data_IF_252022164999
#
_entry.id   IF_252022164999
#
_cell.length_a   1.000
_cell.length_b   1.000
_cell.length_c   1.000
_cell.angle_alpha   90.00
_cell.angle_beta   90.00
_cell.angle_gamma   90.00
#
_symmetry.space_group_name_H-M   'P 1'
#
loop_
_entity.id
_entity.type
_entity.pdbx_description
1 polymer ?
#
# COMPACT_ATOMS: atom_id res chain seq x y z
N UNK A 1 24.22 -13.57 -0.70
CA UNK A 1 23.70 -14.58 -0.18
C UNK A 1 22.66 -14.26 1.14
N UNK A 2 22.79 -13.93 2.06
CA UNK A 2 22.47 -13.41 3.43
C UNK A 2 21.39 -12.62 2.93
N UNK A 3 21.23 -11.16 2.51
CA UNK A 3 20.17 -10.18 1.99
C UNK A 3 18.83 -10.90 1.42
N UNK A 4 19.26 -11.82 0.50
CA UNK A 4 18.21 -12.77 -0.12
C UNK A 4 17.41 -13.38 0.68
N UNK A 5 18.30 -14.12 1.48
CA UNK A 5 17.61 -15.06 2.45
C UNK A 5 16.69 -14.36 3.75
N UNK A 6 17.21 -13.27 4.11
CA UNK A 6 16.89 -12.38 4.95
C UNK A 6 15.84 -11.73 4.42
N UNK A 7 15.53 -11.53 3.20
CA UNK A 7 13.99 -10.67 2.00
C UNK A 7 13.05 -11.82 2.60
N UNK A 8 13.50 -12.89 1.95
CA UNK A 8 12.95 -14.06 1.95
C UNK A 8 12.10 -14.37 2.80
N UNK A 9 12.85 -14.90 4.00
CA UNK A 9 11.99 -14.96 5.57
C UNK A 9 11.21 -14.05 5.62
N UNK A 10 11.69 -12.70 6.19
CA UNK A 10 10.83 -11.67 6.17
C UNK A 10 9.48 -11.92 5.51
N UNK A 11 9.37 -11.40 4.59
CA UNK A 11 8.27 -11.72 3.65
C UNK A 11 7.37 -13.09 3.81
N UNK A 12 8.09 -14.13 3.82
CA UNK A 12 7.23 -15.68 4.07
C UNK A 12 6.69 -14.96 5.44
N UNK A 13 7.60 -14.74 6.76
CA UNK A 13 6.52 -14.45 7.87
C UNK A 13 5.78 -13.58 8.09
N UNK A 14 5.93 -12.16 7.38
CA UNK A 14 4.67 -11.68 7.11
C UNK A 14 3.48 -12.16 6.59
N UNK A 15 3.79 -12.88 5.47
CA UNK A 15 2.96 -13.72 4.75
C UNK A 15 2.00 -14.33 5.66
N UNK A 16 2.47 -15.22 6.41
CA UNK A 16 2.09 -15.89 7.26
C UNK A 16 1.37 -15.64 8.62
N UNK A 17 1.95 -14.10 9.21
CA UNK A 17 0.95 -13.77 9.97
C UNK A 17 -0.09 -12.81 9.38
N UNK A 18 -0.42 -13.06 8.17
CA UNK A 18 -1.79 -12.34 8.15
C UNK A 18 -2.60 -13.71 7.68
N UNK A 19 -1.94 -14.84 7.95
CA UNK A 19 -2.65 -16.24 7.53
C UNK A 19 -2.16 -17.02 6.41
N UNK A 20 -2.25 -18.56 6.51
CA UNK A 20 -1.27 -19.63 5.43
C UNK A 20 -1.91 -19.70 4.04
N UNK A 21 -3.23 -18.52 4.05
CA UNK A 21 -3.50 -18.63 2.53
C UNK A 21 -2.85 -17.32 1.68
N UNK A 22 -2.21 -16.27 2.88
CA UNK A 22 -1.31 -15.53 2.14
C UNK A 22 0.01 -15.72 1.71
N UNK A 23 0.26 -16.92 1.75
CA UNK A 23 1.65 -17.60 1.87
C UNK A 23 2.44 -17.01 0.42
N UNK A 24 1.93 -17.25 -0.45
CA UNK A 24 1.85 -17.24 -1.83
C UNK A 24 2.33 -15.85 -1.96
N UNK A 25 1.49 -14.64 -1.47
CA UNK A 25 1.77 -13.24 -1.58
C UNK A 25 2.95 -12.25 -1.05
N UNK A 26 3.52 -13.68 0.19
CA UNK A 26 5.02 -13.21 0.59
C UNK A 26 6.06 -13.90 -0.27
N UNK A 27 5.74 -15.09 -0.35
CA UNK A 27 6.82 -15.62 -1.77
C UNK A 27 6.96 -14.81 -2.73
N UNK A 28 6.31 -14.45 -3.16
CA UNK A 28 5.81 -13.86 -4.59
C UNK A 28 6.99 -12.52 -4.44
N UNK A 29 6.41 -11.55 -3.09
CA UNK A 29 7.05 -10.42 -3.39
C UNK A 29 8.04 -10.61 -2.54
N UNK A 30 8.76 -11.67 -1.95
CA UNK A 30 10.07 -11.72 -1.33
C UNK A 30 11.35 -11.92 -2.93
N UNK A 31 10.94 -12.73 -3.27
CA UNK A 31 11.53 -12.96 -4.55
C UNK A 31 11.57 -11.65 -5.86
N UNK A 32 9.98 -10.85 -5.79
CA UNK A 32 10.22 -9.63 -6.18
C UNK A 32 11.22 -8.86 -6.00
N UNK A 33 11.11 -8.41 -4.74
CA UNK A 33 12.13 -7.50 -4.06
C UNK A 33 13.66 -8.14 -4.22
N UNK A 34 13.63 -9.09 -3.61
CA UNK A 34 15.46 -10.13 -4.36
C UNK A 34 16.00 -9.72 -5.19
N UNK A 35 14.77 -10.06 -6.40
CA UNK A 35 15.23 -9.46 -7.87
C UNK A 35 15.65 -8.44 -8.60
N UNK A 36 14.33 -7.22 -7.67
CA UNK A 36 13.78 -6.26 -8.46
C UNK A 36 15.50 -4.76 -8.07
N UNK A 37 16.44 -5.17 -7.30
CA UNK A 37 17.66 -4.95 -7.46
C UNK A 37 18.67 -4.99 -8.80
N UNK A 38 18.69 -6.12 -9.08
CA UNK A 38 19.25 -7.03 -10.49
C UNK A 38 18.57 -6.40 -11.88
N UNK A 39 16.77 -6.45 -11.46
CA UNK A 39 16.14 -5.82 -12.73
C UNK A 39 15.84 -4.40 -13.22
N UNK A 40 16.84 -3.33 -12.16
CA UNK A 40 16.72 -1.84 -11.97
C UNK A 40 17.46 -2.06 -13.45
N UNK A 41 16.63 -0.66 -14.15
CA UNK A 41 16.96 -0.11 -15.70
C UNK A 41 17.86 1.42 -15.25
N UNK A 42 18.19 1.95 -16.11
CA UNK A 42 19.18 3.35 -15.50
C UNK A 42 18.01 4.52 -15.63
N UNK A 43 17.10 4.09 -16.02
CA UNK A 43 15.99 4.82 -16.29
C UNK A 43 14.45 5.12 -14.99
N UNK A 44 15.08 5.85 -14.19
CA UNK A 44 14.36 6.11 -12.91
C UNK A 44 12.82 6.09 -12.96
N UNK A 45 11.94 6.26 -14.18
CA UNK A 45 10.63 6.53 -13.79
C UNK A 45 10.10 5.07 -14.49
N UNK A 46 11.24 4.37 -15.55
CA UNK A 46 10.26 2.80 -16.01
C UNK A 46 10.69 1.78 -14.40
N UNK A 47 11.62 2.66 -13.45
CA UNK A 47 11.79 1.22 -12.60
C UNK A 47 10.74 1.84 -11.88
N UNK A 48 10.07 2.98 -11.17
CA UNK A 48 8.86 3.13 -10.73
C UNK A 48 7.83 2.72 -11.45
N UNK A 49 7.38 3.13 -12.51
CA UNK A 49 6.22 2.24 -12.82
C UNK A 49 6.77 0.90 -13.13
N UNK A 50 7.23 0.49 -13.64
CA UNK A 50 7.70 -1.46 -13.42
C UNK A 50 7.38 -1.98 -12.10
N UNK A 51 7.92 -1.50 -11.06
CA UNK A 51 7.72 -1.68 -9.98
C UNK A 51 6.47 -1.58 -9.24
N UNK A 52 5.59 -0.22 -9.67
CA UNK A 52 3.95 0.04 -9.59
C UNK A 52 3.48 -1.13 -9.81
N UNK A 53 3.46 -1.24 -10.93
CA UNK A 53 2.78 -2.67 -11.74
C UNK A 53 2.65 -3.91 -11.33
N UNK A 54 4.16 -4.08 -11.28
CA UNK A 54 4.41 -5.38 -10.28
C UNK A 54 3.75 -5.90 -9.31
N UNK A 55 4.01 -4.86 -8.08
CA UNK A 55 3.31 -4.88 -6.67
C UNK A 55 1.69 -4.65 -7.04
N UNK A 56 0.98 -4.13 -7.70
CA UNK A 56 -0.45 -4.40 -8.36
C UNK A 56 -0.41 -5.57 -8.37
N UNK A 57 0.15 -6.27 -9.10
CA UNK A 57 -0.18 -7.71 -9.91
C UNK A 57 -0.07 -8.67 -8.69
N UNK A 58 1.13 -8.29 -7.71
CA UNK A 58 1.20 -9.01 -6.34
C UNK A 58 0.13 -9.19 -5.70
N UNK A 59 -0.41 -8.01 -5.64
CA UNK A 59 -1.60 -7.81 -4.83
C UNK A 59 -2.67 -8.29 -4.68
N UNK A 60 -3.21 -9.13 -6.40
CA UNK A 60 -4.13 -10.04 -6.66
C UNK A 60 -3.94 -11.04 -5.80
N UNK A 61 -2.75 -11.83 -5.16
CA UNK A 61 -2.43 -13.09 -4.60
C UNK A 61 -2.63 -12.51 -3.09
N UNK A 62 -2.74 -11.61 -2.69
CA UNK A 62 -3.41 -11.13 -1.36
C UNK A 62 -4.75 -10.78 -1.12
N UNK A 63 -5.75 -10.33 -2.42
CA UNK A 63 -7.01 -10.33 -2.28
C UNK A 63 -7.79 -11.47 -2.82
N UNK A 64 -7.25 -12.16 -3.65
CA UNK A 64 -7.63 -13.92 -3.80
C UNK A 64 -6.92 -14.87 -3.57
N UNK A 65 -6.96 -15.26 -2.05
CA UNK A 65 -5.75 -16.75 -1.45
C UNK A 65 -5.66 -17.82 -2.84
N UNK A 66 -6.91 -17.62 -3.22
CA UNK A 66 -6.50 -18.85 -4.04
C UNK A 66 -6.24 -18.63 -5.38
N UNK A 67 -4.98 -19.27 -5.98
CA UNK A 67 -4.32 -18.77 -7.01
C UNK A 67 -4.47 -18.66 -8.42
N UNK A 68 -5.63 -19.65 -8.84
CA UNK A 68 -6.42 -20.01 -9.88
C UNK A 68 -7.37 -18.76 -10.29
N UNK A 69 -7.65 -18.38 -9.28
CA UNK A 69 -8.77 -17.70 -9.11
C UNK A 69 -8.06 -15.47 -9.25
N UNK A 70 -6.93 -15.72 -8.26
CA UNK A 70 -5.74 -14.38 -8.63
C UNK A 70 -5.31 -14.43 -10.25
N UNK A 71 -5.24 -15.33 -10.77
CA UNK A 71 -4.42 -15.63 -12.24
C UNK A 71 -5.93 -15.36 -12.75
N UNK A 72 -6.67 -15.71 -13.09
CA UNK A 72 -7.95 -15.54 -13.98
C UNK A 72 -8.25 -13.85 -13.76
N UNK A 73 -8.50 -13.24 -12.53
CA UNK A 73 -8.94 -11.68 -12.39
C UNK A 73 -7.33 -10.89 -13.17
N UNK A 74 -6.06 -11.48 -12.56
CA UNK A 74 -4.92 -10.72 -12.94
C UNK A 74 -5.47 -10.72 -15.19
N UNK A 75 -5.43 -11.94 -15.57
CA UNK A 75 -5.67 -12.25 -16.88
C UNK A 75 -7.22 -11.30 -17.45
N UNK A 76 -8.35 -10.97 -16.58
CA UNK A 76 -9.23 -10.33 -16.76
C UNK A 76 -8.91 -9.32 -17.50
N UNK A 77 -8.10 -8.25 -16.91
CA UNK A 77 -7.35 -7.10 -16.63
C UNK A 77 -7.09 -6.78 -18.48
N UNK A 78 -6.70 -7.80 -19.31
CA UNK A 78 -6.19 -7.87 -20.38
C UNK A 78 -7.36 -8.43 -21.65
N UNK A 79 -8.02 -8.97 -21.12
CA UNK A 79 -9.65 -9.38 -22.03
C UNK A 79 -10.86 -8.94 -21.44
N UNK A 80 -10.77 -8.42 -20.85
CA UNK A 80 -12.55 -7.76 -20.51
C UNK A 80 -11.98 -6.37 -20.17
N UNK A 81 -12.14 -5.65 -21.65
CA UNK A 81 -12.42 -4.04 -21.27
C UNK A 81 -13.98 -3.76 -21.30
N UNK A 82 -14.41 -3.19 -20.27
CA UNK A 82 -15.77 -2.70 -19.76
C UNK A 82 -15.75 -1.40 -19.54
N UNK A 83 -15.37 -0.14 -20.29
CA UNK A 83 -15.77 0.98 -19.80
C UNK A 83 -16.92 1.52 -19.28
N UNK A 84 -17.57 1.17 -19.94
CA UNK A 84 -19.06 1.49 -19.64
C UNK A 84 -19.10 0.72 -17.89
N UNK A 85 -18.75 0.15 -16.97
CA UNK A 85 -18.88 -0.16 -15.91
C UNK A 85 -18.19 1.10 -14.70
N UNK A 86 -17.10 1.43 -15.55
CA UNK A 86 -16.12 1.92 -14.50
C UNK A 86 -16.69 3.23 -13.48
N UNK A 87 -17.69 3.95 -13.63
CA UNK A 87 -18.20 4.44 -13.11
C UNK A 87 -19.38 4.43 -12.19
N UNK A 88 -20.27 3.23 -12.69
CA UNK A 88 -20.79 2.51 -11.67
C UNK A 88 -20.24 2.05 -10.53
N UNK A 89 -19.12 0.98 -10.78
CA UNK A 89 -18.42 0.66 -10.06
C UNK A 89 -17.22 1.49 -8.99
N UNK A 90 -16.89 2.80 -9.35
CA UNK A 90 -16.52 3.94 -8.49
C UNK A 90 -17.48 4.43 -7.73
N UNK A 91 -19.09 4.46 -8.36
CA UNK A 91 -20.09 4.80 -7.33
C UNK A 91 -20.31 3.97 -6.32
N UNK A 92 -20.09 1.97 -6.58
CA UNK A 92 -20.23 1.08 -5.76
C UNK A 92 -19.27 1.10 -4.62
N UNK A 93 -18.11 1.90 -4.86
CA UNK A 93 -17.56 2.32 -3.33
C UNK A 93 -17.94 2.89 -2.66
N UNK A 94 -19.03 3.43 -2.63
CA UNK A 94 -19.86 4.13 -1.69
C UNK A 94 -19.08 5.81 -1.40
N UNK A 95 -18.32 5.63 -1.91
CA UNK A 95 -17.31 7.05 -1.11
C UNK A 95 -17.72 8.18 -1.65
N UNK A 96 -18.02 9.12 -0.62
CA UNK A 96 -18.10 10.76 -0.97
C UNK A 96 -17.58 11.14 -1.02
N UNK A 97 -18.01 12.23 -1.87
CA UNK A 97 -17.11 13.18 -2.10
C UNK A 97 -15.76 13.70 -1.35
N UNK A 98 -16.15 14.03 0.18
CA UNK A 98 -15.14 14.44 0.66
C UNK A 98 -13.68 12.96 0.93
N UNK A 99 -14.64 11.79 0.85
CA UNK A 99 -13.42 10.86 0.47
C UNK A 99 -12.66 11.17 -0.50
N UNK A 100 -13.18 11.46 -1.65
CA UNK A 100 -12.37 11.55 -2.67
C UNK A 100 -11.34 12.87 -2.13
N UNK A 101 -11.49 13.89 -1.57
CA UNK A 101 -10.68 15.19 -1.78
C UNK A 101 -9.60 14.63 -0.08
N UNK A 102 -9.87 13.92 0.75
CA UNK A 102 -9.36 13.37 1.67
C UNK A 102 -8.19 12.36 0.98
N UNK A 103 -8.52 11.69 0.03
CA UNK A 103 -7.77 10.17 -0.79
C UNK A 103 -6.47 11.82 -1.37
N UNK A 104 -7.21 12.70 -2.00
CA UNK A 104 -6.69 13.29 -3.00
C UNK A 104 -5.37 14.02 -1.96
N UNK A 105 -5.41 14.88 -1.25
CA UNK A 105 -5.30 15.28 -0.11
C UNK A 105 -3.62 14.54 0.26
N UNK A 106 -4.14 13.19 0.58
CA UNK A 106 -2.99 12.12 1.04
C UNK A 106 -2.19 12.24 -0.27
N UNK A 107 -2.24 11.62 -1.17
CA UNK A 107 -1.89 11.54 -2.41
C UNK A 107 -0.63 12.29 -2.46
N UNK A 108 -1.30 13.69 -2.99
CA UNK A 108 -0.49 15.07 -2.64
C UNK A 108 0.90 15.19 -1.29
N UNK A 109 0.47 14.79 0.11
CA UNK A 109 0.80 15.20 0.82
C UNK A 109 2.16 13.84 0.79
N UNK A 110 1.93 12.60 0.28
CA UNK A 110 2.49 11.55 -0.09
C UNK A 110 3.95 12.12 -0.66
N UNK A 111 3.57 12.51 -2.21
CA UNK A 111 4.18 13.38 -3.28
C UNK A 111 5.16 14.26 -2.70
N UNK A 112 4.55 15.41 -2.11
CA UNK A 112 5.11 16.22 -1.13
C UNK A 112 6.38 15.62 -0.42
N UNK A 113 6.61 14.30 0.54
CA UNK A 113 7.45 14.15 1.59
C UNK A 113 7.69 13.26 0.39
N UNK A 114 7.91 12.63 -0.52
CA UNK A 114 8.62 12.00 -1.44
C UNK A 114 9.74 12.93 -2.30
N UNK A 115 9.35 14.16 -2.49
CA UNK A 115 9.82 15.07 -3.54
C UNK A 115 10.73 16.35 -2.17
N UNK A 116 10.77 16.16 -0.46
CA UNK A 116 11.07 17.10 0.41
C UNK A 116 11.23 16.30 1.55
N UNK A 117 11.54 14.85 1.42
CA UNK A 117 11.48 14.25 2.61
C UNK A 117 12.98 14.42 3.36
N UNK A 118 13.56 14.57 2.75
CA UNK A 118 15.15 14.92 3.46
C UNK A 118 15.26 16.15 4.23
N UNK A 119 15.10 17.56 3.43
CA UNK A 119 14.20 18.91 4.02
C UNK A 119 13.38 18.82 5.13
N UNK A 120 12.40 18.24 4.90
CA UNK A 120 11.39 18.18 6.42
C UNK A 120 12.02 17.41 7.51
N UNK A 121 12.80 16.07 7.12
CA UNK A 121 13.84 15.40 8.16
C UNK A 121 14.92 16.44 8.73
N UNK A 122 15.55 17.14 7.94
CA UNK A 122 16.32 18.59 8.55
C UNK A 122 15.43 19.25 9.54
N UNK A 123 14.75 19.92 8.99
CA UNK A 123 13.33 20.88 9.16
C UNK A 123 13.08 20.06 10.68
N UNK A 124 12.43 19.17 11.03
CA UNK A 124 12.07 18.02 12.10
C UNK A 124 13.45 18.08 13.38
N UNK A 125 14.59 17.59 12.64
CA UNK A 125 15.09 16.73 13.48
C UNK A 125 16.51 18.60 13.92
N UNK A 126 16.13 19.84 13.33
CA UNK A 126 16.19 21.09 13.84
C UNK A 126 15.42 21.76 15.03
N UNK A 127 14.33 21.48 15.08
CA UNK A 127 13.23 21.73 16.34
C UNK A 127 14.14 21.57 17.36
N UNK A 128 13.90 22.14 18.31
CA UNK A 128 13.53 22.60 19.93
C UNK A 128 12.83 20.94 20.14
N UNK A 129 13.34 20.22 21.43
CA UNK A 129 13.00 18.94 21.91
C UNK A 129 11.10 19.56 22.10
N UNK A 130 10.85 20.47 22.93
CA UNK A 130 9.24 21.27 22.98
C UNK A 130 8.50 21.04 21.37
N UNK A 131 9.44 21.22 20.37
CA UNK A 131 8.89 21.50 19.12
C UNK A 131 8.68 20.21 18.24
N UNK A 132 9.20 19.40 18.90
CA UNK A 132 8.98 17.93 18.37
C UNK A 132 7.68 17.38 19.02
N UNK A 133 7.88 17.59 20.23
CA UNK A 133 6.83 16.93 20.83
C UNK A 133 5.55 17.46 20.63
N UNK A 134 5.51 19.17 20.65
CA UNK A 134 4.52 19.37 20.12
C UNK A 134 3.92 18.99 18.56
N UNK A 135 4.52 18.76 17.81
CA UNK A 135 4.44 18.18 16.54
C UNK A 135 3.87 17.09 16.70
N UNK A 136 4.40 16.12 17.10
CA UNK A 136 3.89 14.96 17.00
C UNK A 136 2.62 15.02 17.55
N UNK A 137 2.86 15.69 18.85
CA UNK A 137 1.49 16.01 19.76
C UNK A 137 0.25 15.76 18.69
N UNK A 138 0.30 17.05 17.92
CA UNK A 138 -0.12 17.37 16.47
C UNK A 138 -0.81 16.56 15.38
N UNK A 139 -0.16 15.95 15.25
CA UNK A 139 0.00 14.79 14.45
C UNK A 139 -0.82 13.56 14.90
N UNK A 140 -0.54 13.46 16.41
CA UNK A 140 -1.19 12.35 16.92
C UNK A 140 -2.92 12.73 17.23
N UNK A 141 -3.17 13.93 17.28
CA UNK A 141 -4.51 15.02 17.33
C UNK A 141 -5.10 14.43 16.05
N UNK A 142 -4.25 14.49 14.93
CA UNK A 142 -5.01 14.55 13.56
C UNK A 142 -5.42 13.13 12.84
N UNK A 143 -4.68 12.23 13.85
CA UNK A 143 -4.96 10.70 13.76
C UNK A 143 -5.90 10.46 14.98
N UNK A 144 -6.27 10.90 15.69
CA UNK A 144 -7.32 11.19 16.55
C UNK A 144 -8.54 11.16 16.59
N UNK A 145 -8.74 12.55 15.47
CA UNK A 145 -10.18 13.48 15.23
C UNK A 145 -10.31 13.10 13.83
N UNK A 146 -8.94 12.75 12.86
CA UNK A 146 -9.67 11.89 11.55
C UNK A 146 -9.71 10.43 11.21
N UNK A 147 -9.15 9.31 12.37
CA UNK A 147 -9.08 8.10 11.95
C UNK A 147 -10.70 7.28 12.41
N UNK A 148 -10.73 6.37 11.78
CA UNK A 148 -12.17 5.62 11.90
C UNK A 148 -12.41 4.77 13.13
N UNK A 149 -12.78 5.15 14.49
CA UNK A 149 -13.08 4.52 15.37
C UNK A 149 -14.11 5.24 16.39
N UNK A 150 -14.51 4.56 17.35
CA UNK A 150 -15.53 4.81 18.22
C UNK A 150 -17.16 4.39 18.34
N UNK A 151 -18.09 4.89 18.37
CA UNK A 151 -19.68 4.54 18.40
C UNK A 151 -19.57 3.94 17.03
N UNK A 152 -19.98 2.46 16.76
CA UNK A 152 -20.20 2.00 15.48
C UNK A 152 -19.14 1.68 14.90
N UNK A 153 -17.48 1.52 15.27
CA UNK A 153 -16.69 1.06 14.83
C UNK A 153 -16.87 -0.58 14.74
N UNK A 154 -16.71 -1.48 13.68
CA UNK A 154 -16.87 -2.69 13.97
C UNK A 154 -15.15 -3.15 13.54
N UNK A 155 -14.77 -4.07 14.34
CA UNK A 155 -13.23 -4.24 13.81
C UNK A 155 -13.09 -5.26 12.68
N UNK A 156 -14.54 -6.10 12.89
CA UNK A 156 -15.04 -6.91 11.84
C UNK A 156 -14.62 -6.27 10.07
N UNK A 157 -14.66 -5.21 10.05
CA UNK A 157 -14.92 -4.53 9.20
C UNK A 157 -13.58 -3.74 8.75
N UNK A 158 -12.51 -4.24 9.34
CA UNK A 158 -11.30 -3.62 9.13
C UNK A 158 -11.08 -4.55 8.03
N UNK A 159 -10.45 -4.08 7.18
CA UNK A 159 -9.87 -4.85 5.47
C UNK A 159 -9.48 -6.30 5.48
N UNK A 160 -8.87 -6.73 6.94
CA UNK A 160 -8.30 -8.03 6.69
C UNK A 160 -9.52 -8.74 7.41
N UNK A 161 -10.55 -8.64 8.19
CA UNK A 161 -11.52 -8.99 8.68
C UNK A 161 -12.70 -9.93 7.51
N UNK A 162 -12.24 -9.30 6.40
CA UNK A 162 -13.70 -9.43 5.30
C UNK A 162 -13.26 -10.53 4.14
N UNK A 163 -11.79 -11.27 4.18
CA UNK A 163 -11.31 -11.79 3.49
C UNK A 163 -10.47 -13.62 4.22
#
# INVERSE_FOLDING_TARGET
>A
MRKVINTLVTFLVSGLWHGVQYLLWGVFNGIFVSLGTKLQTKWKTVNRIGTFLAISVLWAFFVWPDAVTALKMIGSVFTVFNYGSLIPELQAMALTGGDWIVLGVALLLLWAVDLWGRRLQAWFTGLCPAGRLAFIGLMGMVVLVFGMYGLGFNAGDFIYGQF
#
